data_IF_320882029923
#
_entry.id   IF_320882029923
#
_cell.length_a   1.000
_cell.length_b   1.000
_cell.length_c   1.000
_cell.angle_alpha   90.00
_cell.angle_beta   90.00
_cell.angle_gamma   90.00
#
_symmetry.space_group_name_H-M   'P 1'
#
loop_
_entity.id
_entity.type
_entity.pdbx_description
1 polymer ?
#
# COMPACT_ATOMS: atom_id res chain seq x y z
N UNK A 1 -5.27 14.45 -35.31
CA UNK A 1 -3.66 15.14 -34.89
C UNK A 1 -2.58 13.74 -34.39
N UNK A 2 -1.26 14.45 -34.57
CA UNK A 2 -0.24 13.51 -33.67
C UNK A 2 0.16 13.40 -32.54
N UNK A 3 0.21 12.56 -31.86
CA UNK A 3 0.91 13.01 -30.49
C UNK A 3 1.88 13.74 -30.31
N UNK A 4 2.01 13.83 -29.48
CA UNK A 4 3.30 14.57 -28.43
C UNK A 4 3.81 13.80 -27.36
N UNK A 5 4.96 14.23 -27.04
CA UNK A 5 5.60 13.47 -25.73
C UNK A 5 4.67 14.25 -24.60
N UNK A 6 4.25 15.36 -24.49
CA UNK A 6 3.04 15.72 -23.50
C UNK A 6 1.94 14.96 -23.58
N UNK A 7 1.31 14.48 -24.91
CA UNK A 7 0.53 13.45 -24.53
C UNK A 7 0.76 11.92 -24.21
N UNK A 8 2.29 11.88 -24.10
CA UNK A 8 2.84 10.37 -23.64
C UNK A 8 2.95 10.06 -22.51
N UNK A 9 3.24 11.42 -21.84
CA UNK A 9 3.01 11.86 -20.38
C UNK A 9 1.89 11.97 -19.44
N UNK A 10 1.01 12.26 -20.21
CA UNK A 10 -0.90 12.07 -19.76
C UNK A 10 -0.92 10.77 -20.25
N UNK A 11 -0.80 9.98 -20.77
CA UNK A 11 -1.30 8.69 -21.09
C UNK A 11 -0.87 7.58 -20.09
N UNK A 12 0.86 8.15 -19.65
CA UNK A 12 1.62 6.69 -18.92
C UNK A 12 1.27 7.49 -17.74
N UNK A 13 0.92 8.67 -17.18
CA UNK A 13 0.14 8.61 -15.71
C UNK A 13 -0.81 8.36 -15.40
N UNK A 14 -2.10 8.01 -17.02
CA UNK A 14 -3.17 7.80 -16.26
C UNK A 14 -3.15 5.83 -16.50
N UNK A 15 -2.06 5.28 -17.00
CA UNK A 15 -1.66 3.60 -16.97
C UNK A 15 -1.73 3.77 -15.50
N UNK A 16 -0.58 4.76 -14.87
CA UNK A 16 0.10 4.61 -13.57
C UNK A 16 -1.03 4.76 -12.35
N UNK A 17 -1.50 5.21 -12.51
CA UNK A 17 -2.96 5.54 -11.51
C UNK A 17 -4.15 4.66 -11.60
N UNK A 18 -4.26 3.78 -13.30
CA UNK A 18 -4.92 2.67 -13.14
C UNK A 18 -4.06 1.58 -12.58
N UNK A 19 -2.91 1.31 -12.75
CA UNK A 19 -2.46 0.38 -13.09
C UNK A 19 -2.46 -0.61 -14.29
N UNK A 20 -2.86 0.11 -15.21
CA UNK A 20 -3.05 -0.41 -16.46
C UNK A 20 -2.05 -1.15 -17.02
N UNK A 21 -1.59 -2.34 -16.50
CA UNK A 21 -0.33 -2.66 -17.34
C UNK A 21 0.20 -3.06 -18.72
N UNK A 22 -0.55 -3.53 -19.35
CA UNK A 22 -0.88 -4.18 -20.64
C UNK A 22 -1.16 -3.04 -21.91
N UNK A 23 -2.26 -1.90 -21.25
CA UNK A 23 -2.40 -0.23 -22.07
C UNK A 23 -0.83 -0.07 -21.74
N UNK A 24 -0.19 0.09 -20.65
CA UNK A 24 1.41 0.54 -20.39
C UNK A 24 2.27 0.11 -21.49
N UNK A 25 2.40 -1.06 -21.53
CA UNK A 25 3.42 -2.18 -22.42
C UNK A 25 2.94 -1.82 -24.09
N UNK A 26 1.39 -1.06 -24.21
CA UNK A 26 1.19 -1.06 -25.99
C UNK A 26 1.66 0.40 -26.22
N UNK A 27 1.60 1.30 -24.93
CA UNK A 27 2.21 2.96 -25.08
C UNK A 27 3.88 2.79 -25.23
N UNK A 28 4.28 1.80 -24.34
CA UNK A 28 5.96 1.94 -23.98
C UNK A 28 6.12 1.65 -25.18
N UNK A 29 5.53 0.48 -26.52
CA UNK A 29 5.95 0.34 -27.73
C UNK A 29 5.75 1.35 -28.61
N UNK A 30 4.78 1.62 -28.34
CA UNK A 30 4.15 3.22 -29.80
C UNK A 30 5.40 4.17 -29.38
N UNK A 31 5.68 4.71 -28.03
CA UNK A 31 7.04 4.93 -27.28
C UNK A 31 8.13 5.25 -28.07
N UNK A 32 8.69 3.83 -28.20
CA UNK A 32 10.29 3.15 -28.93
C UNK A 32 9.58 3.22 -30.40
N UNK A 33 8.80 3.14 -31.26
CA UNK A 33 8.51 3.00 -32.82
C UNK A 33 8.38 4.30 -33.19
N UNK A 34 8.02 5.84 -31.98
CA UNK A 34 8.05 6.95 -32.93
C UNK A 34 8.96 7.92 -31.99
N UNK A 35 9.96 7.25 -31.70
CA UNK A 35 11.42 8.43 -31.61
C UNK A 35 10.64 8.64 -29.83
N UNK A 36 10.15 8.76 -29.65
CA UNK A 36 9.81 9.92 -27.98
C UNK A 36 10.81 8.99 -26.77
N UNK A 37 11.10 7.71 -27.10
CA UNK A 37 12.06 7.06 -26.26
C UNK A 37 13.74 7.86 -25.80
N UNK A 38 13.58 8.81 -26.79
CA UNK A 38 15.22 9.61 -26.83
C UNK A 38 14.71 10.79 -26.08
N UNK A 39 13.30 11.00 -25.08
CA UNK A 39 13.27 12.15 -24.06
C UNK A 39 12.95 11.52 -23.01
N UNK A 40 14.29 12.24 -21.83
CA UNK A 40 14.33 11.67 -20.47
C UNK A 40 13.03 11.81 -19.76
N UNK A 41 12.23 12.80 -19.35
CA UNK A 41 11.18 12.74 -19.52
C UNK A 41 9.76 11.97 -19.65
N UNK A 42 10.19 11.52 -20.57
CA UNK A 42 8.97 9.99 -21.22
C UNK A 42 9.69 9.16 -20.45
N UNK A 43 10.86 8.59 -20.80
CA UNK A 43 11.29 7.43 -19.80
C UNK A 43 11.09 7.63 -18.26
N UNK A 44 10.98 8.72 -18.02
CA UNK A 44 10.88 9.06 -16.67
C UNK A 44 9.40 8.78 -16.10
N UNK A 45 8.38 8.73 -16.54
CA UNK A 45 7.12 8.38 -16.68
C UNK A 45 6.58 7.14 -16.91
N UNK A 46 7.73 6.50 -17.75
CA UNK A 46 7.76 5.07 -18.36
C UNK A 46 7.94 4.22 -16.99
N UNK A 47 8.70 4.83 -16.26
CA UNK A 47 9.70 3.91 -15.06
C UNK A 47 8.48 4.13 -13.89
N UNK A 48 7.73 5.41 -13.71
CA UNK A 48 6.85 5.60 -12.68
C UNK A 48 5.51 4.87 -12.76
N UNK A 49 4.91 4.90 -14.37
CA UNK A 49 3.96 3.93 -14.87
C UNK A 49 4.63 2.22 -14.37
N UNK A 50 5.60 1.59 -14.89
CA UNK A 50 5.70 0.54 -14.64
C UNK A 50 5.95 0.22 -13.16
N UNK A 51 6.25 0.65 -12.24
CA UNK A 51 6.73 0.61 -11.24
C UNK A 51 4.77 0.69 -10.07
N UNK A 52 4.43 1.51 -10.69
CA UNK A 52 2.69 2.32 -9.84
C UNK A 52 1.98 0.73 -11.09
N UNK A 53 2.30 -0.25 -11.64
CA UNK A 53 1.67 -1.28 -12.44
C UNK A 53 2.21 -2.57 -11.88
N UNK A 54 3.29 -2.26 -10.77
CA UNK A 54 3.32 -3.53 -10.00
C UNK A 54 4.56 -4.49 -11.29
N UNK A 55 5.34 -4.25 -12.26
CA UNK A 55 6.30 -4.61 -12.81
C UNK A 55 7.66 -3.64 -12.48
N UNK A 56 8.71 -3.96 -11.18
CA UNK A 56 9.50 -3.39 -11.11
C UNK A 56 10.54 -3.49 -12.29
N UNK A 57 10.65 -4.96 -12.76
CA UNK A 57 11.48 -5.30 -14.01
C UNK A 57 11.50 -4.43 -14.92
N UNK A 58 10.61 -4.31 -15.64
CA UNK A 58 10.23 -3.36 -16.43
C UNK A 58 10.83 -2.05 -16.11
N UNK A 59 10.58 -1.57 -15.13
CA UNK A 59 11.10 -0.10 -14.64
C UNK A 59 12.36 -0.23 -14.13
N UNK A 60 13.48 -0.96 -14.01
CA UNK A 60 14.51 -1.27 -14.13
C UNK A 60 14.98 -1.42 -15.42
N UNK A 61 14.79 -2.20 -16.24
CA UNK A 61 15.08 -2.31 -17.86
C UNK A 61 15.23 -1.33 -18.41
N UNK A 62 13.85 0.17 -18.26
CA UNK A 62 14.22 1.81 -19.17
C UNK A 62 14.36 1.88 -18.52
N UNK A 63 15.03 2.30 -17.10
CA UNK A 63 15.92 2.92 -16.71
C UNK A 63 17.79 3.07 -16.88
N UNK A 64 18.18 1.69 -17.12
CA UNK A 64 19.11 0.95 -17.44
C UNK A 64 19.47 1.43 -18.84
N UNK A 65 18.20 1.53 -19.83
CA UNK A 65 18.43 2.14 -21.40
C UNK A 65 18.24 2.93 -21.32
N UNK A 66 18.56 3.86 -20.32
CA UNK A 66 18.77 5.53 -20.88
C UNK A 66 20.18 5.69 -20.87
N UNK A 67 20.37 6.56 -21.51
CA UNK A 67 21.75 7.40 -22.43
C UNK A 67 21.86 8.20 -21.05
N UNK A 68 21.16 8.73 -20.32
CA UNK A 68 21.25 10.33 -19.40
C UNK A 68 20.20 10.03 -18.60
N UNK A 69 20.61 10.17 -17.37
CA UNK A 69 19.52 10.35 -16.11
C UNK A 69 19.65 11.55 -15.19
N UNK A 70 18.47 12.45 -15.34
CA UNK A 70 18.40 13.35 -14.55
C UNK A 70 17.91 13.25 -12.92
N UNK A 71 18.30 14.12 -12.24
CA UNK A 71 17.30 13.77 -10.92
C UNK A 71 15.63 13.32 -10.19
N UNK A 72 14.82 13.83 -11.98
CA UNK A 72 13.47 12.71 -11.91
C UNK A 72 13.54 11.31 -12.11
N UNK A 73 14.74 11.16 -12.91
CA UNK A 73 14.88 9.92 -13.16
C UNK A 73 15.60 8.67 -12.53
N UNK A 74 16.63 9.26 -11.18
CA UNK A 74 16.82 8.70 -10.20
C UNK A 74 15.47 8.64 -9.26
N UNK A 75 15.12 9.84 -8.66
CA UNK A 75 14.18 9.88 -8.10
C UNK A 75 12.62 8.81 -8.09
N UNK A 76 12.48 8.64 -9.49
CA UNK A 76 11.44 7.64 -9.97
C UNK A 76 12.01 6.45 -9.30
N UNK A 77 13.17 6.16 -10.04
CA UNK A 77 14.05 4.44 -8.99
C UNK A 77 13.87 3.93 -8.25
N UNK A 78 14.32 5.45 -7.37
CA UNK A 78 14.70 5.51 -5.94
C UNK A 78 13.11 4.81 -5.30
N UNK A 79 12.36 5.32 -5.67
CA UNK A 79 10.64 5.17 -5.05
C UNK A 79 10.18 4.54 -5.73
N UNK A 80 10.42 3.74 -6.81
CA UNK A 80 10.21 2.57 -6.92
C UNK A 80 10.79 1.23 -6.49
N UNK A 81 12.13 1.59 -5.96
CA UNK A 81 12.60 0.03 -5.48
C UNK A 81 12.12 0.25 -4.16
N UNK A 82 12.02 1.46 -3.32
CA UNK A 82 10.99 1.62 -1.72
C UNK A 82 9.79 1.24 -1.57
N UNK A 83 8.65 1.59 -2.58
CA UNK A 83 7.46 0.89 -2.78
C UNK A 83 7.33 -0.58 -2.95
N UNK A 84 8.36 -0.96 -3.58
CA UNK A 84 8.71 -2.62 -3.71
C UNK A 84 9.08 -3.55 -2.63
N UNK A 85 9.34 -3.17 -1.63
CA UNK A 85 10.08 -3.45 -0.14
C UNK A 85 11.41 -3.68 -0.57
N UNK A 86 12.30 -3.24 -2.07
CA UNK A 86 13.66 -3.37 -2.18
C UNK A 86 14.59 -2.17 -1.15
N UNK A 87 14.18 -2.00 -0.03
CA UNK A 87 14.77 -1.12 0.89
C UNK A 87 16.05 -0.59 0.90
N UNK A 88 16.83 -1.25 0.60
CA UNK A 88 18.82 -1.16 0.64
C UNK A 88 18.98 -1.06 -0.56
N UNK A 89 17.94 -1.49 -1.47
CA UNK A 89 18.70 -1.12 -3.19
C UNK A 89 18.18 0.43 -3.40
N UNK A 90 16.98 0.50 -2.16
CA UNK A 90 16.84 2.12 -3.18
C UNK A 90 17.63 3.23 -2.11
N UNK A 91 18.59 2.84 -0.81
CA UNK A 91 19.06 3.24 -0.26
C UNK A 91 20.82 3.55 -0.91
N UNK A 92 20.61 2.30 -2.15
CA UNK A 92 22.14 2.14 -2.85
C UNK A 92 22.05 3.04 -4.01
N UNK A 93 20.86 3.31 -4.14
CA UNK A 93 20.66 3.70 -5.62
C UNK A 93 20.54 5.33 -5.22
N UNK A 94 20.20 5.93 -3.94
CA UNK A 94 20.61 7.11 -3.18
C UNK A 94 22.14 7.40 -3.11
N UNK A 95 22.75 6.79 -2.79
CA UNK A 95 24.33 6.76 -2.24
C UNK A 95 24.95 6.72 -3.90
N UNK A 96 24.95 6.04 -4.89
CA UNK A 96 25.07 6.31 -6.18
C UNK A 96 24.27 7.41 -6.80
N UNK A 97 23.58 7.89 -6.67
CA UNK A 97 23.13 8.89 -7.38
C UNK A 97 24.39 10.56 -6.64
N UNK A 98 24.56 10.11 -5.09
CA UNK A 98 25.59 11.18 -4.73
C UNK A 98 26.79 11.31 -5.53
N UNK A 99 27.27 9.84 -5.77
CA UNK A 99 28.61 9.46 -6.23
C UNK A 99 28.80 10.08 -7.60
N UNK A 100 27.45 10.31 -8.48
CA UNK A 100 27.72 10.69 -9.52
C UNK A 100 27.14 11.84 -9.80
N UNK A 101 27.20 13.08 -8.96
CA UNK A 101 27.20 14.16 -8.44
C UNK A 101 25.95 14.69 -8.64
N UNK A 102 24.87 13.95 -8.90
CA UNK A 102 23.69 14.54 -9.18
C UNK A 102 22.39 14.90 -7.54
N UNK A 103 22.07 16.41 -7.82
CA UNK A 103 21.64 16.32 -6.49
C UNK A 103 20.40 15.81 -6.24
N UNK A 104 20.03 15.66 -4.81
CA UNK A 104 18.80 14.60 -4.86
C UNK A 104 17.86 16.47 -4.44
N UNK A 105 16.65 15.86 -4.54
CA UNK A 105 15.64 16.93 -4.54
C UNK A 105 14.13 16.16 -3.41
N UNK A 106 12.83 16.80 -3.14
CA UNK A 106 12.17 16.53 -2.44
C UNK A 106 11.54 14.84 -2.49
N UNK A 107 11.49 14.56 -3.88
CA UNK A 107 10.89 13.37 -4.37
C UNK A 107 12.25 12.32 -4.08
N UNK A 108 13.38 12.51 -4.35
CA UNK A 108 14.79 11.40 -4.11
C UNK A 108 14.26 11.42 -2.52
N UNK A 109 14.64 12.18 -1.55
CA UNK A 109 14.21 12.24 -0.40
C UNK A 109 13.02 11.51 0.48
N UNK A 110 11.52 11.59 -0.12
CA UNK A 110 10.55 10.56 -0.06
C UNK A 110 10.83 9.44 -0.64
N UNK A 111 11.68 9.29 -1.32
CA UNK A 111 11.68 7.52 -1.71
C UNK A 111 12.85 6.56 -0.77
N UNK A 112 13.80 7.36 -0.40
CA UNK A 112 14.57 7.34 0.79
C UNK A 112 13.85 7.14 2.30
N UNK A 113 12.80 8.07 2.42
CA UNK A 113 12.23 7.77 3.57
C UNK A 113 10.78 6.69 3.56
N UNK A 114 10.64 6.33 2.38
CA UNK A 114 9.60 4.94 2.27
C UNK A 114 10.35 3.70 2.34
N UNK A 115 11.82 3.82 1.93
CA UNK A 115 12.80 2.76 2.28
C UNK A 115 12.65 2.35 3.33
N UNK A 116 13.30 3.33 4.50
CA UNK A 116 13.29 3.52 5.40
C UNK A 116 12.43 3.25 6.79
N UNK A 117 10.77 3.64 5.99
CA UNK A 117 9.20 3.20 6.48
C UNK A 117 9.05 1.55 6.55
N UNK A 118 9.25 1.31 5.57
CA UNK A 118 9.08 -0.27 4.95
C UNK A 118 9.62 -1.21 4.94
N UNK A 119 10.69 -1.04 5.52
CA UNK A 119 12.46 -1.80 5.81
C UNK A 119 12.41 -1.41 7.20
N UNK A 120 11.65 -1.08 7.95
CA UNK A 120 12.23 -1.23 9.29
C UNK A 120 13.55 0.07 9.94
N UNK A 121 14.36 0.30 9.34
CA UNK A 121 15.33 1.11 9.42
C UNK A 121 14.94 2.76 10.30
N UNK A 122 14.42 2.59 11.22
CA UNK A 122 14.48 3.75 12.20
C UNK A 122 15.34 4.93 12.25
N UNK A 123 16.80 4.43 12.37
CA UNK A 123 17.57 5.76 13.22
C UNK A 123 17.84 6.04 11.78
N UNK A 124 17.94 5.30 10.55
CA UNK A 124 18.54 5.93 9.25
C UNK A 124 17.66 6.80 8.65
N UNK A 125 15.83 6.64 8.54
CA UNK A 125 15.42 7.33 8.27
C UNK A 125 14.87 8.61 8.92
N UNK A 126 15.36 8.75 9.90
CA UNK A 126 15.55 9.56 11.07
C UNK A 126 16.38 10.36 10.32
N UNK A 127 17.57 10.06 10.11
CA UNK A 127 18.90 10.49 9.92
C UNK A 127 18.86 11.22 7.95
N UNK A 128 18.45 10.17 7.18
CA UNK A 128 17.84 11.42 6.13
C UNK A 128 17.01 12.16 6.21
N UNK A 129 16.05 12.21 7.34
CA UNK A 129 14.99 13.48 7.22
C UNK A 129 15.60 14.69 7.65
N UNK A 130 16.45 14.47 8.94
CA UNK A 130 17.31 15.85 9.46
C UNK A 130 18.00 16.13 8.21
N UNK A 131 19.06 15.37 7.57
CA UNK A 131 20.01 15.68 6.60
C UNK A 131 19.40 16.83 5.21
N UNK A 132 17.72 16.67 5.04
CA UNK A 132 17.36 17.20 3.68
C UNK A 132 17.39 18.28 4.03
N UNK A 133 17.23 19.04 5.30
CA UNK A 133 17.53 20.61 6.05
C UNK A 133 18.99 21.11 6.09
N UNK A 134 19.68 19.82 7.22
CA UNK A 134 21.16 20.41 7.10
C UNK A 134 22.46 20.44 6.24
N UNK A 135 21.95 19.23 5.32
CA UNK A 135 23.11 18.42 4.32
C UNK A 135 22.53 19.52 3.12
N UNK A 136 21.29 19.12 2.21
CA UNK A 136 20.45 19.32 1.10
C UNK A 136 19.95 20.51 1.18
N UNK A 137 19.70 21.06 1.93
CA UNK A 137 18.66 22.78 1.59
C UNK A 137 17.55 22.38 1.30
N UNK A 138 16.58 21.06 1.48
CA UNK A 138 15.62 20.85 1.57
C UNK A 138 14.37 20.88 2.42
N UNK A 139 13.96 21.47 1.91
CA UNK A 139 12.71 21.80 3.12
C UNK A 139 11.98 20.76 3.43
N UNK A 140 11.46 20.05 4.44
CA UNK A 140 10.55 18.98 4.21
C UNK A 140 9.25 19.25 4.52
N UNK A 141 8.18 18.76 3.96
CA UNK A 141 6.69 18.54 3.38
C UNK A 141 5.99 17.68 3.87
N UNK A 142 4.23 18.13 3.64
CA UNK A 142 3.73 16.75 4.24
C UNK A 142 4.04 15.45 4.49
N UNK A 143 4.20 15.15 2.90
CA UNK A 143 4.50 13.74 2.25
C UNK A 143 5.88 12.96 3.50
N UNK A 144 6.48 14.03 3.38
CA UNK A 144 8.24 13.32 4.28
C UNK A 144 7.24 13.60 5.72
N UNK A 145 6.84 14.36 6.45
CA UNK A 145 6.29 13.70 8.15
C UNK A 145 5.32 12.97 7.97
N UNK A 146 4.58 12.65 7.02
CA UNK A 146 3.95 11.04 6.91
C UNK A 146 4.80 10.13 6.88
N UNK A 147 5.88 10.15 6.45
CA UNK A 147 7.08 9.03 5.94
C UNK A 147 7.22 8.66 7.59
N UNK A 148 7.95 9.98 8.26
CA UNK A 148 7.74 9.92 9.78
C UNK A 148 7.31 9.17 10.84
N UNK A 149 6.12 9.54 10.08
CA UNK A 149 5.06 9.52 11.51
C UNK A 149 4.49 7.46 11.16
N UNK A 150 4.89 6.97 9.78
CA UNK A 150 4.72 5.77 9.42
C UNK A 150 5.64 5.06 10.14
N UNK A 151 6.92 5.49 9.96
CA UNK A 151 7.96 4.84 10.39
C UNK A 151 8.03 4.28 11.83
N UNK A 152 8.18 5.41 12.49
CA UNK A 152 7.79 5.26 14.11
C UNK A 152 6.59 4.87 14.49
N UNK A 153 5.47 4.43 14.15
CA UNK A 153 4.17 3.86 14.71
C UNK A 153 4.49 2.68 13.65
N UNK A 154 5.12 2.32 12.85
CA UNK A 154 5.52 0.77 12.29
C UNK A 154 6.52 0.45 13.51
N UNK A 155 7.41 0.59 14.04
CA UNK A 155 7.98 0.47 15.18
C UNK A 155 7.84 0.62 16.48
N UNK A 156 6.67 1.14 16.63
CA UNK A 156 5.70 1.02 17.89
C UNK A 156 6.17 1.73 18.89
N UNK A 157 6.69 2.99 18.04
CA UNK A 157 6.94 4.68 18.73
C UNK A 157 6.30 5.36 18.91
N UNK A 158 5.04 4.82 19.27
CA UNK A 158 4.04 5.73 19.12
C UNK A 158 3.85 7.38 19.80
N UNK A 159 4.54 7.33 20.86
CA UNK A 159 4.47 8.32 21.83
C UNK A 159 5.20 9.69 21.22
N UNK A 160 6.43 8.98 20.44
CA UNK A 160 7.20 10.31 19.72
C UNK A 160 6.58 9.65 18.45
N UNK A 161 5.66 9.23 17.72
CA UNK A 161 5.37 9.67 17.12
C UNK A 161 3.79 10.96 16.88
N UNK A 162 3.25 10.47 18.00
CA UNK A 162 2.70 11.50 18.14
C UNK A 162 3.34 13.39 19.17
N UNK A 163 3.98 13.00 19.61
CA UNK A 163 5.27 14.37 19.81
C UNK A 163 5.36 15.15 18.82
N UNK A 164 6.45 14.31 17.46
CA UNK A 164 6.56 14.57 16.53
C UNK A 164 5.72 15.43 15.85
N UNK A 165 4.11 14.55 15.60
CA UNK A 165 2.77 15.18 14.70
C UNK A 165 2.84 16.62 15.39
N UNK A 166 2.42 16.94 16.96
CA UNK A 166 2.27 17.84 17.39
C UNK A 166 2.94 18.94 17.99
N UNK A 167 4.54 18.92 17.62
CA UNK A 167 5.75 20.09 16.79
C UNK A 167 6.21 20.13 15.58
N UNK A 168 4.91 19.66 14.59
CA UNK A 168 5.37 20.19 13.18
C UNK A 168 5.06 21.58 12.97
N UNK A 169 6.16 22.41 11.95
CA UNK A 169 6.21 23.52 11.72
C UNK A 169 4.88 23.97 10.90
N UNK A 170 4.10 23.36 10.33
CA UNK A 170 3.33 22.96 9.91
C UNK A 170 1.65 23.08 10.09
N UNK A 171 0.65 23.18 10.20
CA UNK A 171 -0.70 22.22 10.49
C UNK A 171 -0.72 20.74 10.01
N UNK A 172 -1.06 20.28 10.86
CA UNK A 172 -0.88 18.32 10.54
C UNK A 172 -2.07 18.22 9.65
N UNK A 173 -2.40 17.60 8.84
CA UNK A 173 -3.42 16.84 8.36
C UNK A 173 -3.66 15.67 8.86
N UNK A 174 -4.92 15.36 8.71
CA UNK A 174 -5.91 14.46 9.38
C UNK A 174 -5.08 12.76 9.03
N UNK A 175 -4.41 12.78 7.86
CA UNK A 175 -3.98 12.05 7.73
C UNK A 175 -2.98 11.44 8.33
N UNK A 176 -2.00 12.53 9.12
CA UNK A 176 -1.03 11.85 9.96
C UNK A 176 -1.25 11.54 10.90
N UNK A 177 -2.46 12.01 11.35
CA UNK A 177 -3.13 11.41 12.67
C UNK A 177 -3.82 9.94 12.32
N UNK A 178 -4.15 9.43 11.17
CA UNK A 178 -4.82 8.59 11.04
C UNK A 178 -3.87 7.51 11.04
N UNK A 179 -2.80 7.32 10.47
CA UNK A 179 -1.79 6.93 10.39
C UNK A 179 -1.23 6.49 12.00
N UNK A 180 -1.16 7.30 12.69
CA UNK A 180 -0.64 7.21 13.98
C UNK A 180 -2.05 6.12 14.74
N UNK A 181 -3.15 6.59 14.58
CA UNK A 181 -4.87 5.92 14.84
C UNK A 181 -4.41 4.47 14.40
N UNK A 182 -4.02 3.92 13.32
CA UNK A 182 -4.19 2.85 13.04
C UNK A 182 -3.19 1.76 13.37
N UNK A 183 -1.99 2.15 14.07
CA UNK A 183 -1.03 2.12 14.83
C UNK A 183 -1.18 1.66 15.92
N UNK A 184 -1.84 2.78 16.82
CA UNK A 184 -2.41 2.25 17.60
C UNK A 184 -3.48 1.21 18.14
N UNK A 185 -4.47 1.27 16.85
CA UNK A 185 -4.98 -0.13 17.08
C UNK A 185 -4.44 -1.18 16.69
N UNK A 186 -3.38 -1.23 15.83
CA UNK A 186 -2.53 -2.65 15.85
C UNK A 186 -2.27 -2.85 16.87
N UNK A 187 -1.87 -2.22 17.66
CA UNK A 187 -0.83 -1.83 19.16
C UNK A 187 -1.28 -2.32 20.47
N UNK A 188 -2.72 -1.90 19.96
CA UNK A 188 -4.01 -1.81 21.28
C UNK A 188 -3.21 -0.54 22.30
N UNK A 189 -2.79 0.43 21.60
CA UNK A 189 -3.05 1.24 22.64
C UNK A 189 -4.11 2.44 22.95
N UNK A 190 -4.92 1.88 23.28
CA UNK A 190 -6.29 2.90 23.77
C UNK A 190 -6.18 3.88 24.09
N UNK A 191 -5.41 4.24 25.04
CA UNK A 191 -5.20 5.97 25.46
C UNK A 191 -4.78 7.09 24.56
N UNK A 192 -3.95 6.38 24.00
CA UNK A 192 -3.45 7.61 22.87
C UNK A 192 -4.54 7.33 21.78
N UNK A 193 -4.80 6.12 21.57
CA UNK A 193 -5.78 5.96 20.28
C UNK A 193 -7.31 7.10 20.43
N UNK A 194 -7.70 7.02 21.64
CA UNK A 194 -8.66 8.43 21.80
C UNK A 194 -8.03 9.53 21.59
N UNK A 195 -6.84 9.76 22.32
CA UNK A 195 -6.31 11.30 21.93
C UNK A 195 -6.34 11.59 20.81
N UNK A 196 -5.61 10.31 19.93
CA UNK A 196 -5.34 10.68 18.15
C UNK A 196 -6.60 11.08 17.87
N UNK A 197 -7.89 10.16 18.47
CA UNK A 197 -8.97 10.39 17.69
C UNK A 197 -9.85 11.44 17.76
N UNK A 198 -9.73 12.48 19.08
CA UNK A 198 -9.87 13.70 19.30
C UNK A 198 -9.29 14.92 18.25
N UNK A 199 -8.05 14.17 18.13
CA UNK A 199 -7.20 15.19 16.99
C UNK A 199 -7.41 15.40 15.47
N UNK A 200 -8.19 13.93 15.29
CA UNK A 200 -9.16 13.81 13.61
C UNK A 200 -10.05 14.41 13.68
N UNK A 201 -10.90 14.05 14.99
CA UNK A 201 -11.87 15.03 14.53
C UNK A 201 -12.24 16.55 14.79
N UNK A 202 -11.28 17.30 15.81
CA UNK A 202 -10.86 18.47 15.83
C UNK A 202 -10.39 18.80 13.99
N UNK A 203 -9.69 18.30 13.33
CA UNK A 203 -10.14 18.70 11.47
C UNK A 203 -10.92 18.00 10.62
N UNK A 204 -11.30 16.56 10.70
CA UNK A 204 -11.86 15.80 9.66
C UNK A 204 -12.76 14.84 10.97
N UNK A 205 -14.16 15.33 10.89
CA UNK A 205 -15.05 13.97 11.54
C UNK A 205 -15.77 13.05 9.92
N UNK A 206 -15.44 13.45 8.97
CA UNK A 206 -16.19 12.77 8.36
C UNK A 206 -15.87 11.34 7.83
N UNK A 207 -14.99 10.77 8.08
CA UNK A 207 -13.74 9.92 7.77
C UNK A 207 -14.68 8.70 8.58
N UNK A 208 -15.22 7.52 8.09
CA UNK A 208 -16.06 6.60 9.02
C UNK A 208 -14.80 5.50 9.57
N UNK A 209 -13.73 5.20 8.86
CA UNK A 209 -12.67 4.57 9.19
C UNK A 209 -12.36 4.62 10.33
N UNK A 210 -12.24 5.88 10.93
CA UNK A 210 -11.40 6.44 12.42
C UNK A 210 -12.26 5.92 13.19
N UNK A 211 -13.78 6.25 13.70
CA UNK A 211 -14.79 5.51 14.68
C UNK A 211 -14.40 3.79 14.68
N UNK A 212 -14.27 3.42 13.49
CA UNK A 212 -14.36 1.83 13.61
C UNK A 212 -13.30 1.57 14.25
N UNK A 213 -11.90 2.20 13.48
CA UNK A 213 -10.63 1.50 13.98
C UNK A 213 -11.00 2.09 15.81
N UNK A 214 -11.36 2.77 16.18
CA UNK A 214 -11.25 3.24 17.31
C UNK A 214 -12.44 2.10 18.75
N UNK A 215 -13.60 2.38 17.94
CA UNK A 215 -14.85 1.06 18.52
C UNK A 215 -13.89 -0.23 18.62
N UNK A 216 -13.17 -0.48 17.54
CA UNK A 216 -12.58 -2.15 17.48
C UNK A 216 -11.97 -2.09 18.85
N UNK A 217 -10.71 -0.59 19.27
CA UNK A 217 -10.00 -1.11 20.22
C UNK A 217 -10.65 -0.64 21.41
N UNK A 218 -11.58 -0.25 21.52
CA UNK A 218 -12.89 -0.03 22.48
C UNK A 218 -13.21 -1.74 22.79
N UNK A 219 -14.08 -2.03 22.02
CA UNK A 219 -13.99 -3.61 22.05
C UNK A 219 -12.90 -4.94 22.40
N UNK A 220 -12.01 -4.83 21.65
CA UNK A 220 -11.23 -5.52 22.47
C UNK A 220 -10.54 -5.91 24.02
N UNK A 221 -10.86 -4.67 24.51
CA UNK A 221 -10.62 -4.55 26.24
C UNK A 221 -11.37 -4.59 27.21
N UNK A 222 -13.23 -4.76 26.03
CA UNK A 222 -14.67 -4.91 27.25
C UNK A 222 -15.03 -3.57 27.34
N UNK A 223 -14.42 -2.81 26.38
CA UNK A 223 -15.38 -1.37 27.12
C UNK A 223 -16.34 -1.22 26.30
N UNK A 224 -17.46 -1.22 26.63
CA UNK A 224 -18.92 -1.53 25.70
C UNK A 224 -19.69 -0.18 25.57
N UNK A 225 -19.07 0.41 26.99
CA UNK A 225 -20.01 1.84 27.20
C UNK A 225 -19.00 2.69 25.90
N UNK A 226 -18.18 2.27 25.30
CA UNK A 226 -17.67 3.47 24.97
C UNK A 226 -18.16 3.60 23.40
N UNK A 227 -18.51 1.71 23.15
CA UNK A 227 -18.40 1.17 21.88
C UNK A 227 -19.44 1.63 21.35
N UNK A 228 -20.89 1.73 22.32
CA UNK A 228 -21.58 2.49 22.06
C UNK A 228 -21.82 4.40 21.75
N UNK A 229 -20.94 4.82 22.85
CA UNK A 229 -20.87 6.12 22.30
C UNK A 229 -20.31 6.67 21.09
N UNK A 230 -18.98 5.75 20.26
CA UNK A 230 -18.73 5.91 18.93
C UNK A 230 -19.65 5.63 18.41
N UNK A 231 -20.32 4.94 18.45
CA UNK A 231 -21.47 4.18 17.29
C UNK A 231 -22.74 5.05 17.62
N UNK A 232 -22.93 5.81 18.12
CA UNK A 232 -24.03 6.98 18.43
C UNK A 232 -23.41 8.15 17.94
N UNK A 233 -22.13 8.13 18.08
CA UNK A 233 -21.83 9.22 17.11
C UNK A 233 -21.72 8.85 15.63
N UNK A 234 -20.98 8.01 15.12
CA UNK A 234 -21.14 7.72 14.31
C UNK A 234 -22.39 8.50 13.06
N UNK A 235 -23.52 7.37 14.13
CA UNK A 235 -24.86 7.44 13.41
C UNK A 235 -25.69 9.16 13.16
N UNK A 236 -25.35 10.07 14.72
CA UNK A 236 -25.81 11.67 14.68
C UNK A 236 -24.92 12.20 13.85
N UNK A 237 -23.51 11.98 13.17
CA UNK A 237 -22.91 12.62 12.23
C UNK A 237 -23.22 12.10 10.81
N UNK A 238 -24.14 10.66 10.89
CA UNK A 238 -23.93 10.35 9.10
C UNK A 238 -23.20 9.73 8.63
N UNK A 239 -22.30 9.19 9.47
CA UNK A 239 -20.87 8.71 9.02
C UNK A 239 -20.69 7.13 9.10
N UNK A 240 -20.27 6.88 7.85
CA UNK A 240 -20.44 5.39 7.03
C UNK A 240 -18.72 4.95 6.31
N UNK A 241 -18.40 3.63 6.73
CA UNK A 241 -17.27 2.95 6.74
C UNK A 241 -17.43 3.08 5.05
N UNK A 242 -16.22 3.41 4.58
CA UNK A 242 -16.06 2.68 3.08
C UNK A 242 -15.07 1.66 3.34
N UNK A 243 -15.91 0.71 2.27
CA UNK A 243 -15.64 -0.62 2.49
C UNK A 243 -14.46 -0.86 1.47
N UNK A 244 -13.65 -2.08 1.96
CA UNK A 244 -12.59 -2.51 1.89
C UNK A 244 -12.90 -3.37 0.22
N UNK A 245 -12.09 -2.55 -1.12
CA UNK A 245 -12.05 -3.06 -2.54
C UNK A 245 -10.98 -3.86 -2.94
N UNK A 246 -10.84 -4.65 -3.81
CA UNK A 246 -9.66 -5.32 -4.20
C UNK A 246 -10.25 -5.54 -5.67
N UNK A 247 -9.15 -5.43 -6.50
CA UNK A 247 -9.23 -5.26 -7.75
C UNK A 247 -8.51 -6.13 -8.71
N UNK A 248 -8.91 -6.35 -9.73
CA UNK A 248 -8.13 -7.28 -10.75
C UNK A 248 -8.28 -7.27 -12.20
N UNK A 249 -7.32 -6.65 -12.98
CA UNK A 249 -7.50 -6.51 -14.45
C UNK A 249 -6.99 -8.06 -15.11
N UNK A 250 -8.19 -8.60 -15.86
CA UNK A 250 -7.59 -9.91 -16.50
C UNK A 250 -8.57 -9.56 -18.07
N UNK A 251 -7.76 -9.83 -19.22
CA UNK A 251 -8.30 -9.51 -20.48
C UNK A 251 -8.89 -8.06 -20.66
N UNK A 252 -8.26 -6.95 -20.04
CA UNK A 252 -8.92 -5.69 -20.57
C UNK A 252 -9.59 -4.98 -19.66
N UNK A 253 -10.65 -6.19 -18.66
CA UNK A 253 -11.55 -5.84 -17.36
C UNK A 253 -11.42 -5.85 -15.79
N UNK A 254 -11.64 -5.18 -15.57
CA UNK A 254 -11.19 -4.75 -14.42
C UNK A 254 -12.65 -5.45 -13.33
N UNK A 255 -12.38 -6.37 -13.07
CA UNK A 255 -13.26 -7.31 -11.51
C UNK A 255 -12.80 -6.99 -9.98
N UNK A 256 -13.92 -5.97 -9.59
CA UNK A 256 -13.57 -5.42 -8.44
C UNK A 256 -14.48 -6.57 -7.50
N UNK A 257 -14.04 -7.02 -6.08
CA UNK A 257 -14.23 -7.75 -5.08
C UNK A 257 -14.73 -6.74 -3.55
N UNK A 258 -15.71 -7.22 -3.33
CA UNK A 258 -15.94 -6.01 -1.80
C UNK A 258 -16.45 -6.95 -0.43
N UNK A 259 -16.03 -7.56 0.66
CA UNK A 259 -15.94 -8.03 1.45
C UNK A 259 -17.06 -8.91 1.43
N UNK A 260 -17.06 -10.11 1.72
CA UNK A 260 -18.60 -10.73 1.47
C UNK A 260 -19.81 -10.25 0.73
N UNK A 261 -19.20 -9.92 -0.85
CA UNK A 261 -20.28 -8.96 -1.59
C UNK A 261 -20.43 -10.47 -2.54
N UNK A 262 -21.88 -10.65 -2.88
CA UNK A 262 -22.04 -11.52 -4.13
C UNK A 262 -22.43 -11.01 -5.32
N UNK A 263 -22.14 -9.63 -5.29
CA UNK A 263 -22.57 -8.85 -6.63
C UNK A 263 -21.67 -8.89 -7.64
N UNK A 264 -20.53 -10.32 -7.66
CA UNK A 264 -19.57 -9.86 -8.89
C UNK A 264 -20.57 -11.01 -10.10
N UNK A 265 -20.85 -11.15 -10.87
CA UNK A 265 -21.37 -12.38 -11.90
C UNK A 265 -21.01 -13.61 -11.75
N UNK A 266 -19.77 -13.80 -11.55
CA UNK A 266 -19.00 -15.22 -11.25
C UNK A 266 -18.99 -15.42 -9.77
N UNK A 267 -19.75 -14.67 -8.82
CA UNK A 267 -19.26 -14.58 -7.56
C UNK A 267 -19.71 -15.98 -6.38
N UNK A 268 -20.65 -16.90 -7.19
CA UNK A 268 -20.98 -18.17 -6.56
C UNK A 268 -19.47 -19.05 -7.02
N UNK A 269 -18.84 -19.11 -7.89
CA UNK A 269 -18.20 -19.83 -8.21
C UNK A 269 -16.18 -19.03 -7.18
N UNK A 270 -16.34 -17.75 -7.45
CA UNK A 270 -15.17 -17.74 -6.79
C UNK A 270 -15.72 -17.68 -5.83
N UNK A 271 -16.78 -17.96 -4.36
CA UNK A 271 -16.70 -18.17 -3.03
C UNK A 271 -16.51 -19.59 -3.08
N UNK A 272 -16.61 -20.56 -4.16
CA UNK A 272 -16.02 -22.02 -3.75
C UNK A 272 -14.74 -22.22 -3.75
N UNK A 273 -14.13 -21.26 -4.84
CA UNK A 273 -12.47 -21.26 -5.19
C UNK A 273 -12.30 -20.92 -3.51
N UNK A 274 -12.39 -19.59 -3.05
CA UNK A 274 -12.32 -19.75 -1.60
C UNK A 274 -12.32 -20.74 -0.88
N UNK A 275 -13.08 -21.42 -0.72
CA UNK A 275 -13.66 -22.52 0.38
C UNK A 275 -12.54 -23.72 -0.35
N UNK A 276 -12.60 -23.52 -1.29
CA UNK A 276 -11.19 -25.01 -2.13
C UNK A 276 -10.29 -24.47 -1.38
N UNK A 277 -9.69 -23.19 -1.77
CA UNK A 277 -8.03 -22.71 -1.43
C UNK A 277 -8.01 -23.01 0.10
N UNK A 278 -8.77 -21.83 0.69
CA UNK A 278 -8.74 -22.37 2.69
C UNK A 278 -8.78 -23.92 3.16
N UNK A 279 -9.40 -24.84 2.32
CA UNK A 279 -9.33 -26.04 2.98
C UNK A 279 -7.97 -26.75 2.54
N UNK A 280 -7.40 -26.36 1.06
CA UNK A 280 -6.02 -26.44 0.89
C UNK A 280 -5.14 -26.18 2.00
N UNK A 281 -5.31 -24.59 2.03
CA UNK A 281 -4.36 -23.92 2.95
C UNK A 281 -4.19 -24.40 4.41
N UNK A 282 -5.62 -24.65 4.75
CA UNK A 282 -5.19 -25.48 6.43
C UNK A 282 -4.59 -26.46 6.57
N UNK A 283 -4.83 -27.51 5.39
CA UNK A 283 -3.60 -28.25 5.54
C UNK A 283 -2.23 -28.21 5.57
N UNK A 284 -1.72 -27.16 4.56
CA UNK A 284 -0.51 -26.75 5.21
C UNK A 284 -0.41 -25.81 6.31
N UNK A 285 -1.05 -25.82 6.92
CA UNK A 285 -1.28 -24.70 8.75
C UNK A 285 -1.58 -23.55 8.86
N UNK A 286 -2.62 -23.43 7.42
CA UNK A 286 -3.40 -21.96 7.68
C UNK A 286 -4.15 -22.06 8.82
N UNK A 287 -4.36 -20.83 10.06
CA UNK A 287 -4.79 -20.70 10.61
C UNK A 287 -5.58 -19.02 10.45
N UNK A 288 -6.58 -18.98 10.26
CA UNK A 288 -7.26 -17.29 10.10
C UNK A 288 -7.15 -16.28 11.58
N UNK A 289 -6.80 -15.58 11.31
CA UNK A 289 -6.36 -14.64 12.75
C UNK A 289 -7.72 -13.92 13.30
N UNK A 290 -8.86 -14.71 14.00
CA UNK A 290 -10.05 -13.94 14.58
C UNK A 290 -9.81 -13.17 15.74
N UNK A 291 -8.08 -12.77 16.15
CA UNK A 291 -8.00 -12.01 16.95
C UNK A 291 -8.41 -10.52 16.94
N UNK A 292 -8.68 -10.14 15.73
CA UNK A 292 -7.84 -8.84 14.72
C UNK A 292 -10.02 -8.41 14.35
N UNK A 293 -10.81 -9.78 14.94
CA UNK A 293 -12.19 -9.70 14.62
C UNK A 293 -12.97 -9.09 15.82
N UNK A 294 -13.94 -8.02 15.70
CA UNK A 294 -14.29 -7.17 16.67
C UNK A 294 -16.00 -7.18 16.54
N UNK A 295 -16.23 -7.67 16.47
CA UNK A 295 -17.68 -7.99 16.44
C UNK A 295 -18.90 -8.06 17.94
N UNK A 296 -19.27 -7.70 18.12
CA UNK A 296 -20.57 -7.89 19.31
C UNK A 296 -21.03 -8.97 19.10
N UNK A 297 -21.31 -9.75 19.81
CA UNK A 297 -22.11 -11.32 19.67
C UNK A 297 -22.11 -11.94 18.47
N UNK A 298 -20.20 -11.87 17.96
CA UNK A 298 -20.18 -12.96 17.31
C UNK A 298 -18.76 -13.72 17.81
N UNK A 299 -19.83 -15.44 17.34
CA UNK A 299 -18.91 -16.36 17.70
C UNK A 299 -17.38 -16.98 16.72
N UNK A 300 -16.43 -17.72 17.24
CA UNK A 300 -15.81 -18.12 16.03
C UNK A 300 -15.32 -18.06 15.33
N UNK A 301 -16.26 -19.06 14.58
CA UNK A 301 -17.09 -19.65 13.20
C UNK A 301 -17.40 -18.81 12.61
N UNK A 302 -18.41 -17.36 13.00
CA UNK A 302 -18.78 -16.12 12.63
C UNK A 302 -17.13 -15.10 12.22
N UNK A 303 -16.47 -14.76 13.29
CA UNK A 303 -14.99 -14.70 12.53
C UNK A 303 -14.40 -15.25 12.01
N UNK A 304 -14.33 -16.34 11.53
CA UNK A 304 -13.54 -17.17 10.31
C UNK A 304 -14.20 -17.05 9.23
N UNK A 305 -15.62 -16.99 8.94
CA UNK A 305 -16.36 -16.35 8.19
C UNK A 305 -16.10 -15.16 7.44
N UNK A 306 -16.11 -14.42 8.47
CA UNK A 306 -15.82 -12.89 8.08
C UNK A 306 -14.92 -12.67 7.51
N UNK A 307 -13.80 -13.28 8.02
CA UNK A 307 -12.77 -13.40 7.21
C UNK A 307 -12.13 -13.50 6.09
N UNK A 308 -13.14 -15.13 5.95
CA UNK A 308 -13.09 -16.11 4.46
C UNK A 308 -13.27 -15.06 3.56
N UNK A 309 -13.96 -14.47 3.16
CA UNK A 309 -14.71 -13.47 2.49
C UNK A 309 -14.02 -12.03 2.03
N UNK A 310 -12.96 -12.01 2.75
CA UNK A 310 -12.12 -10.68 2.33
C UNK A 310 -11.75 -10.47 0.84
N UNK A 311 -12.04 -9.06 0.33
CA UNK A 311 -11.98 -8.76 -1.03
C UNK A 311 -10.69 -9.32 -1.28
N UNK A 312 -9.46 -8.98 -1.03
CA UNK A 312 -7.98 -10.06 -1.21
C UNK A 312 -7.73 -10.88 -1.45
N UNK A 313 -8.93 -11.88 -0.82
CA UNK A 313 -9.10 -13.29 -0.67
C UNK A 313 -9.43 -13.92 -2.08
N UNK A 314 -10.87 -12.75 -2.52
CA UNK A 314 -11.90 -13.12 -3.76
C UNK A 314 -11.05 -12.63 -4.70
N UNK A 315 -10.22 -11.77 -4.80
CA UNK A 315 -9.58 -11.87 -5.85
C UNK A 315 -8.47 -12.56 -6.38
N UNK A 316 -7.44 -12.87 -5.16
CA UNK A 316 -6.79 -13.97 -5.48
C UNK A 316 -7.67 -15.16 -6.00
N UNK A 317 -8.47 -15.94 -5.81
CA UNK A 317 -9.27 -16.90 -6.08
C UNK A 317 -10.03 -17.00 -7.59
N UNK A 318 -10.60 -15.57 -7.72
CA UNK A 318 -10.45 -15.34 -8.98
C UNK A 318 -9.47 -15.35 -10.24
N UNK A 319 -8.24 -14.68 -9.67
CA UNK A 319 -7.13 -14.38 -10.45
C UNK A 319 -6.63 -16.21 -10.97
N UNK A 320 -6.85 -17.11 -9.26
CA UNK A 320 -5.85 -18.54 -9.65
C UNK A 320 -6.83 -19.27 -10.94
N UNK A 321 -8.42 -19.22 -11.08
CA UNK A 321 -9.25 -19.74 -11.91
C UNK A 321 -9.50 -19.02 -13.56
N UNK A 322 -8.83 -17.81 -13.20
CA UNK A 322 -9.15 -17.04 -14.49
C UNK A 322 -7.83 -16.64 -15.36
N UNK A 323 -6.77 -17.52 -14.82
CA UNK A 323 -5.57 -16.76 -15.86
C UNK A 323 -4.81 -18.11 -15.51
N UNK A 324 -4.08 -18.44 -16.81
CA UNK A 324 -3.29 -19.37 -17.04
C UNK A 324 -2.15 -19.89 -15.86
N UNK A 325 -2.03 -21.35 -15.85
CA UNK A 325 -0.62 -21.37 -14.65
C UNK A 325 0.40 -20.93 -15.01
N UNK A 326 0.92 -20.51 -13.94
CA UNK A 326 2.26 -19.71 -13.74
C UNK A 326 2.30 -17.77 -14.24
N UNK A 327 0.96 -17.65 -14.71
CA UNK A 327 1.02 -16.09 -14.96
C UNK A 327 0.78 -15.55 -13.43
N UNK A 328 1.12 -13.98 -12.98
CA UNK A 328 1.33 -13.32 -11.96
C UNK A 328 0.05 -12.92 -12.02
N UNK A 329 -0.84 -13.11 -10.46
CA UNK A 329 -1.96 -12.27 -10.10
C UNK A 329 -1.55 -10.89 -9.84
N UNK A 330 -2.12 -10.03 -10.32
CA UNK A 330 -1.99 -8.63 -9.82
C UNK A 330 -3.14 -8.25 -9.12
N UNK A 331 -2.92 -8.14 -8.07
CA UNK A 331 -4.24 -7.16 -6.82
C UNK A 331 -4.22 -5.84 -6.70
N UNK A 332 -5.05 -4.93 -6.55
CA UNK A 332 -4.93 -3.40 -6.05
C UNK A 332 -6.06 -3.74 -5.50
N UNK A 333 -5.43 -2.95 -3.50
CA UNK A 333 -6.14 -2.59 -2.74
C UNK A 333 -6.52 -1.43 -2.27
N UNK A 334 -7.99 -0.54 -2.33
CA UNK A 334 -8.20 0.49 -1.73
C UNK A 334 -8.03 1.14 -0.08
N UNK A 335 -6.90 0.32 0.68
CA UNK A 335 -6.82 -0.03 1.90
C UNK A 335 -5.77 -0.59 1.99
N UNK A 336 -5.20 -0.62 3.28
CA UNK A 336 -3.79 -1.64 3.81
C UNK A 336 -4.54 -2.92 3.94
N UNK A 337 -3.57 -3.86 3.07
CA UNK A 337 -4.33 -4.92 3.58
C UNK A 337 -3.65 -5.72 4.94
N UNK A 338 -4.48 -6.72 5.24
CA UNK A 338 -4.82 -7.13 6.54
C UNK A 338 -4.24 -8.39 7.18
N UNK A 339 -3.65 -8.56 8.19
CA UNK A 339 -2.22 -9.48 8.85
C UNK A 339 -2.74 -10.66 8.27
N UNK A 340 -4.05 -11.40 8.22
CA UNK A 340 -4.52 -12.77 7.66
C UNK A 340 -4.38 -12.88 6.06
N UNK A 341 -4.69 -11.88 5.29
CA UNK A 341 -4.88 -11.74 3.54
C UNK A 341 -3.30 -11.51 3.60
N UNK A 342 -2.38 -11.05 4.03
CA UNK A 342 -1.01 -10.90 3.57
C UNK A 342 -0.36 -12.05 3.97
N UNK A 343 -0.71 -13.23 5.04
CA UNK A 343 -0.27 -14.36 5.41
C UNK A 343 -1.13 -15.51 4.70
N UNK A 344 -2.57 -15.24 4.14
CA UNK A 344 -2.86 -16.75 3.05
C UNK A 344 -2.45 -16.03 2.18
N UNK A 345 -1.83 -15.10 1.50
CA UNK A 345 -1.30 -14.98 0.18
C UNK A 345 0.41 -15.11 0.21
N UNK A 346 1.14 -15.12 0.93
CA UNK A 346 2.26 -15.93 1.29
C UNK A 346 1.99 -17.60 0.85
N UNK A 347 1.34 -18.47 1.92
CA UNK A 347 0.91 -19.52 1.64
C UNK A 347 0.48 -19.98 0.30
N UNK A 348 -0.48 -19.15 -0.40
CA UNK A 348 -1.08 -19.19 -1.61
C UNK A 348 0.00 -19.53 -2.74
N UNK A 349 1.20 -18.60 -2.79
CA UNK A 349 2.23 -18.50 -3.43
C UNK A 349 2.82 -19.51 -3.83
N UNK A 350 2.88 -20.57 -2.64
CA UNK A 350 3.44 -21.27 -2.35
C UNK A 350 2.74 -22.85 -2.87
N UNK A 351 1.36 -22.63 -2.26
CA UNK A 351 0.67 -24.44 -2.37
C UNK A 351 0.48 -24.31 -4.10
N UNK A 352 -0.14 -23.12 -4.87
CA UNK A 352 -0.34 -22.86 -6.22
C UNK A 352 1.17 -22.74 -7.16
N UNK A 353 2.45 -22.33 -6.63
CA UNK A 353 3.07 -21.90 -7.41
C UNK A 353 2.94 -20.60 -7.93
N UNK A 354 2.27 -19.45 -7.86
CA UNK A 354 2.24 -18.29 -8.19
C UNK A 354 2.61 -17.55 -8.05
N UNK A 355 2.93 -16.80 -8.57
CA UNK A 355 3.53 -15.24 -8.42
C UNK A 355 2.30 -14.54 -7.93
N UNK A 356 2.03 -13.51 -6.63
CA UNK A 356 0.90 -12.44 -6.47
C UNK A 356 1.78 -11.35 -6.16
N UNK A 357 1.51 -10.44 -7.15
CA UNK A 357 1.35 -8.31 -6.64
C UNK A 357 0.47 -7.92 -6.37
N UNK A 358 0.59 -7.51 -4.68
CA UNK A 358 -0.70 -7.06 -4.44
C UNK A 358 -0.49 -5.67 -3.93
N UNK A 359 -0.95 -4.29 -4.72
CA UNK A 359 -0.79 -2.82 -4.06
C UNK A 359 -1.44 -2.64 -3.26
N UNK A 360 -0.92 -2.74 -2.37
CA UNK A 360 -2.12 -1.42 -1.40
C UNK A 360 -1.99 0.17 -1.01
N UNK A 361 -2.51 0.94 -0.52
CA UNK A 361 -2.05 2.43 0.06
C UNK A 361 -0.66 3.03 -0.93
N UNK A 362 0.29 2.13 -0.60
CA UNK A 362 1.84 3.14 -0.70
C UNK A 362 2.68 2.17 -0.81
N UNK A 363 2.24 0.76 -0.71
CA UNK A 363 3.39 -0.51 -1.11
C UNK A 363 2.78 -1.46 -2.26
N UNK A 364 4.01 -2.11 -2.48
CA UNK A 364 3.55 -3.47 -3.44
C UNK A 364 4.36 -4.61 -2.17
N UNK A 365 3.52 -5.41 -2.47
CA UNK A 365 3.60 -7.34 -1.28
C UNK A 365 3.65 -8.05 -2.74
N UNK A 366 5.17 -8.30 -2.58
CA UNK A 366 5.40 -9.55 -4.01
C UNK A 366 5.51 -11.23 -3.20
N UNK A 367 4.59 -11.49 -3.23
CA UNK A 367 4.37 -13.13 -2.55
C UNK A 367 5.11 -13.91 -4.22
N UNK A 368 5.65 -14.58 -3.49
CA UNK A 368 6.56 -15.69 -4.20
C UNK A 368 6.96 -16.91 -3.38
N UNK A 369 6.43 -18.11 -3.58
CA UNK A 369 7.24 -19.16 -2.84
C UNK A 369 7.19 -19.82 -1.17
N UNK A 370 6.04 -18.36 -0.69
CA UNK A 370 5.49 -18.40 0.91
C UNK A 370 6.33 -17.41 1.03
N UNK A 371 7.59 -16.47 0.74
CA UNK A 371 7.87 -15.49 1.07
C UNK A 371 7.00 -13.85 0.48
N UNK A 372 7.27 -12.87 1.35
CA UNK A 372 6.87 -11.48 0.86
C UNK A 372 8.30 -10.57 0.44
N UNK A 373 7.69 -9.63 -0.10
CA UNK A 373 9.46 -9.06 -0.84
C UNK A 373 9.06 -7.84 0.29
N UNK A 374 8.25 -7.47 1.63
CA UNK A 374 7.84 -6.96 2.79
C UNK A 374 9.30 -7.34 4.06
N UNK A 375 8.94 -8.76 3.77
CA UNK A 375 10.32 -9.23 5.03
C UNK A 375 9.28 -9.83 6.29
N UNK A 376 8.10 -9.41 5.61
CA UNK A 376 7.16 -9.75 7.51
C UNK A 376 7.04 -8.18 7.79
N UNK A 377 7.76 -7.45 7.53
CA UNK A 377 7.73 -5.50 8.27
C UNK A 377 6.32 -5.32 7.59
N UNK A 378 4.95 -5.40 8.08
CA UNK A 378 4.34 -5.12 6.81
C UNK A 378 3.36 -4.20 8.00
#
# INVERSE_FOLDING_TARGET
MRPTDVTMLSVLSACALLGAIELGKWIHDYVKKNGFGSYVKVNTALIDMYAKCGSLEDAIDVFHSMGTKDTQAWSAMIVAYAIHGHGSIAISMFDKMLHDGIKPDGITFLGVLYACSHSGMVDKGLDYFHSMKKTHNIVPGIKHYGCIVDLLARAGRLDEAFEFIDRLPIKPTPILWRTLLSACGARGNIDLGKLVFDRITELDDSHGGDYVILSNMCASVGRLDDVNKIRKLMSERGVVKVPGVSSIELNNTVHEFFSGDGKHPRSREVHKMVDEVVEQLKIVGYAPDTSKVFHVGMDEEGKEISLRYHSEKLAIAFGLMSSAPGATIRIVKNLRVCGDCHSMAKMVSMVYGRRIVLRDLNRFHHFEGGVCSCGDYW
#
